data_IF_339958358077
#
_entry.id   IF_339958358077
#
_cell.length_a   1.000
_cell.length_b   1.000
_cell.length_c   1.000
_cell.angle_alpha   90.00
_cell.angle_beta   90.00
_cell.angle_gamma   90.00
#
_symmetry.space_group_name_H-M   'P 1'
#
loop_
_entity.id
_entity.type
_entity.pdbx_description
1 polymer ?
#
# COMPACT_ATOMS: atom_id res chain seq x y z
N UNK A 1 -11.90 14.86 12.02
CA UNK A 1 -12.17 15.59 10.27
C UNK A 1 -12.49 15.11 9.59
N UNK A 2 -12.89 13.46 9.59
CA UNK A 2 -13.07 12.64 8.75
C UNK A 2 -12.30 12.07 7.75
N UNK A 3 -10.91 12.46 7.58
CA UNK A 3 -9.88 11.80 6.88
C UNK A 3 -9.30 10.71 7.38
N UNK A 4 -8.84 9.96 6.74
CA UNK A 4 -7.81 8.65 6.92
C UNK A 4 -6.53 9.35 7.57
N UNK A 5 -6.04 8.06 7.89
CA UNK A 5 -5.21 8.14 8.80
C UNK A 5 -3.97 7.33 7.98
N UNK A 6 -2.88 8.38 7.79
CA UNK A 6 -1.87 7.99 7.24
C UNK A 6 -0.53 7.45 8.21
N UNK A 7 -0.79 6.12 8.49
CA UNK A 7 0.36 5.77 9.13
C UNK A 7 1.64 5.10 8.72
N UNK A 8 2.97 5.51 9.52
CA UNK A 8 4.22 4.90 9.66
C UNK A 8 4.35 4.01 10.78
N UNK A 9 4.96 2.89 9.99
CA UNK A 9 5.58 2.29 11.09
C UNK A 9 6.64 1.93 10.74
N UNK A 10 7.80 1.91 11.75
CA UNK A 10 9.29 1.35 11.42
C UNK A 10 9.62 0.27 12.69
N UNK A 11 10.43 -1.28 12.63
CA UNK A 11 10.65 -1.53 13.91
C UNK A 11 9.47 -1.33 15.02
N UNK A 12 8.59 -1.46 14.85
CA UNK A 12 7.37 -0.93 16.33
C UNK A 12 6.40 -1.62 15.74
N UNK A 13 5.93 -2.88 15.62
CA UNK A 13 5.30 -3.85 14.38
C UNK A 13 4.12 -4.30 15.56
N UNK A 14 4.51 -5.40 16.60
CA UNK A 14 4.13 -5.18 18.15
C UNK A 14 3.05 -3.42 19.11
N UNK A 15 4.12 -2.56 19.11
CA UNK A 15 3.10 -1.88 19.44
C UNK A 15 1.95 -1.10 18.45
N UNK A 16 2.47 -0.56 17.23
CA UNK A 16 1.38 -0.66 16.30
C UNK A 16 0.20 -1.32 16.61
N UNK A 17 0.23 -2.56 16.11
CA UNK A 17 -0.92 -3.53 16.11
C UNK A 17 -1.75 -3.14 17.26
N UNK A 18 -1.26 -3.24 18.47
CA UNK A 18 -2.07 -3.19 19.94
C UNK A 18 -2.21 -1.68 19.94
N UNK A 19 -1.94 -0.40 19.37
CA UNK A 19 -2.39 0.56 19.46
C UNK A 19 -3.39 0.91 18.42
N UNK A 20 -3.36 -0.15 17.36
CA UNK A 20 -4.70 0.33 16.13
C UNK A 20 -5.72 -0.61 16.80
N UNK A 21 -5.63 -1.54 17.01
CA UNK A 21 -6.59 -2.67 18.03
C UNK A 21 -7.37 -1.87 18.94
N UNK A 22 -6.62 -1.25 19.88
CA UNK A 22 -7.09 -0.01 21.11
C UNK A 22 -8.21 1.05 20.66
N UNK A 23 -7.60 1.43 19.81
CA UNK A 23 -7.81 2.66 19.18
C UNK A 23 -9.17 2.83 18.27
N UNK A 24 -9.21 1.21 17.30
CA UNK A 24 -10.49 0.94 16.68
C UNK A 24 -11.61 0.44 17.83
N UNK A 25 -11.28 0.28 18.92
CA UNK A 25 -12.31 -0.24 19.57
C UNK A 25 -13.08 0.62 20.30
N UNK A 26 -12.62 1.70 20.35
CA UNK A 26 -13.21 3.04 20.77
C UNK A 26 -13.94 3.98 19.66
N UNK A 27 -13.95 3.28 18.32
CA UNK A 27 -14.26 3.69 17.43
C UNK A 27 -13.42 3.43 15.89
N UNK A 28 -14.25 3.07 15.10
CA UNK A 28 -13.69 2.46 13.73
C UNK A 28 -13.14 3.85 12.67
N UNK A 29 -12.25 3.77 12.27
CA UNK A 29 -11.54 5.08 11.78
C UNK A 29 -10.70 4.31 10.26
N UNK A 30 -11.08 5.10 9.19
CA UNK A 30 -10.35 4.62 8.04
C UNK A 30 -8.92 4.66 8.12
N UNK A 31 -7.93 3.60 7.84
CA UNK A 31 -6.43 4.14 7.54
C UNK A 31 -5.91 3.03 6.41
N UNK A 32 -4.68 3.77 6.85
CA UNK A 32 -3.56 3.04 5.59
C UNK A 32 -2.14 2.59 6.35
N UNK A 33 -1.84 1.83 6.33
CA UNK A 33 0.06 1.55 6.67
C UNK A 33 0.75 1.72 5.32
N UNK A 34 0.83 2.82 5.36
CA UNK A 34 1.91 3.49 4.39
C UNK A 34 3.29 2.96 3.90
N UNK A 35 4.08 3.06 2.97
CA UNK A 35 5.06 2.25 2.89
C UNK A 35 5.41 1.22 3.28
N UNK A 36 4.42 0.12 3.62
CA UNK A 36 4.58 -0.78 4.50
C UNK A 36 5.87 -1.79 3.93
N UNK A 37 6.65 -2.08 5.19
CA UNK A 37 7.51 -2.77 5.41
C UNK A 37 7.37 -3.65 7.00
N UNK A 38 6.71 -3.76 7.31
CA UNK A 38 6.33 -4.46 8.71
C UNK A 38 6.30 -5.96 8.18
N UNK A 39 6.21 -6.76 9.50
CA UNK A 39 5.79 -8.45 9.35
C UNK A 39 4.75 -8.15 9.42
N UNK A 40 4.30 -9.92 8.89
CA UNK A 40 3.28 -10.34 8.60
C UNK A 40 2.18 -10.19 9.70
N UNK A 41 2.08 -10.49 11.13
CA UNK A 41 1.41 -10.27 11.98
C UNK A 41 0.53 -8.48 11.83
N UNK A 42 1.51 -7.93 11.53
CA UNK A 42 0.76 -6.59 11.86
C UNK A 42 0.12 -6.02 10.31
N UNK A 43 0.43 -7.18 9.60
CA UNK A 43 -0.25 -6.51 8.22
C UNK A 43 -1.72 -7.42 8.66
N UNK A 44 -1.53 -8.77 8.53
CA UNK A 44 -3.02 -9.68 9.26
C UNK A 44 -4.00 -8.90 10.04
N UNK A 45 -3.20 -8.26 11.34
CA UNK A 45 -4.00 -7.51 12.63
C UNK A 45 -4.68 -6.54 11.57
N UNK A 46 -4.26 -5.57 11.05
CA UNK A 46 -4.60 -4.24 10.92
C UNK A 46 -5.41 -4.54 9.31
N UNK A 47 -5.58 -5.55 9.06
CA UNK A 47 -6.47 -6.26 7.26
C UNK A 47 -7.89 -6.34 8.49
N UNK A 48 -7.47 -6.65 9.45
CA UNK A 48 -9.00 -7.73 9.95
C UNK A 48 -9.78 -5.99 9.96
N UNK A 49 -9.10 -4.62 10.76
CA UNK A 49 -9.72 -3.26 11.14
C UNK A 49 -9.71 -3.13 10.35
N UNK A 50 -9.84 -3.33 8.85
CA UNK A 50 -10.22 -2.47 7.43
C UNK A 50 -9.29 -1.89 6.63
N UNK A 51 -7.69 -1.71 7.59
CA UNK A 51 -6.88 -0.70 7.26
C UNK A 51 -6.49 -0.98 6.10
N UNK A 52 -5.78 -0.40 5.52
CA UNK A 52 -5.31 -0.41 4.08
C UNK A 52 -3.62 -1.05 3.94
N UNK A 53 -2.82 -1.06 3.11
CA UNK A 53 -1.89 -2.02 3.15
C UNK A 53 -1.47 -1.24 1.79
N UNK A 54 -0.54 -0.07 2.31
CA UNK A 54 0.64 0.61 0.41
C UNK A 54 1.89 0.15 0.29
N UNK A 55 2.32 -0.50 -0.26
CA UNK A 55 3.05 -0.94 -1.21
C UNK A 55 3.96 -0.24 -1.95
N UNK A 56 5.35 -0.10 -1.63
CA UNK A 56 6.50 1.18 -2.14
C UNK A 56 7.37 0.54 -3.07
N UNK A 57 8.38 1.24 -3.67
CA UNK A 57 9.42 0.25 -4.89
C UNK A 57 10.21 -0.59 -3.72
N UNK A 58 10.45 -0.77 -2.25
CA UNK A 58 10.90 -1.90 -1.97
C UNK A 58 10.47 -2.68 -2.30
N UNK A 59 8.95 -3.47 -2.77
CA UNK A 59 8.42 -4.64 -2.82
C UNK A 59 9.41 -5.22 -3.89
N UNK A 60 9.98 -4.31 -4.65
CA UNK A 60 10.53 -4.64 -6.28
C UNK A 60 12.09 -5.16 -5.77
N UNK A 61 12.64 -4.80 -4.58
CA UNK A 61 14.25 -5.11 -4.41
C UNK A 61 14.60 -6.95 -4.11
N UNK A 62 15.69 -6.62 -4.05
CA UNK A 62 16.32 -8.32 -4.16
C UNK A 62 15.82 -9.57 -3.09
N UNK A 63 15.81 -8.65 -1.84
CA UNK A 63 16.11 -8.77 -0.62
C UNK A 63 14.62 -9.19 0.11
N UNK A 64 13.35 -8.86 -0.74
CA UNK A 64 12.30 -8.31 -0.22
C UNK A 64 10.96 -9.83 -0.31
N UNK A 65 11.43 -11.09 -0.49
CA UNK A 65 10.74 -12.03 -0.52
C UNK A 65 9.77 -12.15 0.25
N UNK A 66 10.02 -11.95 1.78
CA UNK A 66 9.04 -12.08 3.12
C UNK A 66 8.12 -10.87 2.37
N UNK A 67 8.41 -9.30 2.01
CA UNK A 67 7.26 -8.46 1.79
C UNK A 67 6.28 -9.46 0.60
N UNK A 68 7.19 -9.66 -0.42
CA UNK A 68 6.01 -9.95 -1.43
C UNK A 68 5.35 -11.18 -1.20
N UNK A 69 5.60 -12.72 0.09
CA UNK A 69 4.81 -13.19 0.70
C UNK A 69 3.49 -13.11 1.20
N UNK A 70 3.82 -11.80 2.25
CA UNK A 70 3.31 -10.68 2.84
C UNK A 70 2.09 -10.21 1.64
N UNK A 71 2.24 -9.41 0.70
CA UNK A 71 1.52 -9.04 -0.21
C UNK A 71 0.80 -9.57 -1.27
N UNK A 72 1.31 -11.22 -1.49
CA UNK A 72 0.58 -12.02 -1.98
C UNK A 72 -0.74 -12.34 -1.11
N UNK A 73 -0.64 -12.26 0.87
CA UNK A 73 -1.86 -12.66 1.13
C UNK A 73 -2.62 -10.95 1.53
N UNK A 74 -1.91 -10.20 0.93
CA UNK A 74 -3.40 -8.61 1.27
C UNK A 74 -4.17 -9.12 0.02
N UNK A 75 -5.74 -8.83 0.84
CA UNK A 75 -6.43 -8.85 -0.35
C UNK A 75 -6.29 -7.68 -1.48
N UNK A 76 -6.84 -7.74 -2.36
CA UNK A 76 -6.86 -6.92 -3.63
C UNK A 76 -7.67 -5.53 -3.11
N UNK A 77 -8.54 -5.60 -2.44
CA UNK A 77 -9.31 -4.56 -2.23
C UNK A 77 -8.79 -3.86 -0.83
N UNK A 78 -7.95 -3.92 -0.44
CA UNK A 78 -7.52 -3.50 0.80
C UNK A 78 -5.95 -2.71 0.61
N UNK A 79 -5.62 -3.55 -0.93
CA UNK A 79 -3.96 -2.85 -1.42
C UNK A 79 -3.82 -1.73 -1.87
N UNK A 80 -2.93 -0.72 -1.81
CA UNK A 80 -2.51 0.32 -2.35
C UNK A 80 -1.20 0.22 -2.85
N UNK A 81 -0.58 1.06 -3.78
CA UNK A 81 0.89 1.28 -4.14
C UNK A 81 0.87 2.98 -4.11
N UNK A 82 2.66 2.78 -4.12
CA UNK A 82 3.05 4.00 -3.81
C UNK A 82 4.42 4.67 -4.29
N UNK A 83 5.16 5.32 -4.56
CA UNK A 83 6.09 5.54 -4.76
C UNK A 83 7.09 5.80 -3.35
N UNK A 84 6.53 6.65 -2.36
CA UNK A 84 7.57 7.37 -1.62
C UNK A 84 9.01 8.00 -1.98
N UNK A 85 8.59 8.81 -3.23
CA UNK A 85 9.69 9.61 -3.79
C UNK A 85 9.43 10.94 -2.69
N UNK A 86 11.25 11.36 -2.85
CA UNK A 86 12.31 10.81 -3.75
C UNK A 86 13.21 9.98 -3.69
N UNK A 87 12.48 9.19 -2.19
CA UNK A 87 13.27 7.83 -1.52
C UNK A 87 12.79 6.22 -2.77
N UNK A 88 12.93 5.62 -2.13
CA UNK A 88 13.02 4.00 -2.64
C UNK A 88 12.87 3.51 -4.10
N UNK A 89 13.70 4.06 -5.04
CA UNK A 89 13.32 3.80 -6.24
C UNK A 89 13.30 3.15 -7.17
N UNK A 90 11.96 2.06 -7.01
CA UNK A 90 11.84 0.83 -7.82
C UNK A 90 12.92 0.08 -8.73
N UNK A 91 12.79 -1.29 -8.86
CA UNK A 91 13.78 -1.60 -9.40
C UNK A 91 13.16 -1.81 -11.11
N UNK A 92 13.72 -1.15 -12.24
CA UNK A 92 15.51 -1.15 -12.64
C UNK A 92 15.94 0.30 -12.55
N UNK A 93 15.40 1.03 -11.43
CA UNK A 93 15.79 2.23 -11.56
C UNK A 93 16.58 2.65 -9.71
N UNK A 94 16.94 1.10 -9.16
CA UNK A 94 17.85 1.78 -8.05
C UNK A 94 18.79 2.90 -8.11
N UNK A 95 19.09 3.51 -6.85
CA UNK A 95 20.23 4.68 -7.05
C UNK A 95 19.82 5.97 -7.92
N UNK A 96 18.33 6.02 -8.27
CA UNK A 96 18.26 7.43 -9.00
C UNK A 96 17.07 7.94 -7.92
N UNK A 97 17.25 9.06 -8.41
CA UNK A 97 16.06 10.02 -7.73
C UNK A 97 14.66 9.10 -7.95
N UNK A 98 13.77 9.26 -6.47
CA UNK A 98 12.47 8.57 -7.25
C UNK A 98 11.65 9.65 -7.48
N UNK A 99 10.56 9.20 -8.38
CA UNK A 99 9.49 10.15 -9.06
C UNK A 99 7.82 9.46 -8.93
N UNK A 100 6.96 10.00 -8.91
CA UNK A 100 5.82 9.64 -8.99
C UNK A 100 5.12 8.38 -10.46
N UNK A 101 6.12 8.96 -11.75
CA UNK A 101 5.72 8.22 -12.52
C UNK A 101 6.60 6.76 -12.75
N UNK A 102 7.48 6.54 -11.56
CA UNK A 102 7.82 4.88 -11.61
C UNK A 102 7.03 3.87 -10.71
N UNK A 103 5.98 4.61 -10.18
CA UNK A 103 5.05 3.80 -9.50
C UNK A 103 4.55 2.33 -10.39
N UNK A 104 4.71 2.54 -11.84
CA UNK A 104 4.47 1.26 -12.60
C UNK A 104 5.53 0.42 -12.17
N UNK A 105 6.45 0.61 -11.96
CA UNK A 105 7.33 -0.60 -11.61
C UNK A 105 6.79 -1.40 -10.55
N UNK A 106 6.04 -0.77 -9.64
CA UNK A 106 6.09 -1.16 -7.84
C UNK A 106 4.65 -2.44 -8.50
N UNK A 107 3.78 -1.14 -9.09
CA UNK A 107 2.37 -2.30 -9.65
C UNK A 107 2.47 -3.05 -10.28
N UNK A 108 3.81 -3.13 -11.45
CA UNK A 108 3.99 -4.26 -12.24
C UNK A 108 4.48 -5.76 -11.39
N UNK A 109 5.15 -5.28 -10.37
CA UNK A 109 5.97 -6.32 -9.32
C UNK A 109 4.77 -6.73 -8.21
N UNK A 110 3.48 -6.35 -7.86
CA UNK A 110 2.97 -6.47 -7.40
C UNK A 110 1.51 -7.35 -8.06
N UNK A 111 1.49 -7.19 -9.98
CA UNK A 111 0.44 -7.84 -9.89
C UNK A 111 0.85 -8.90 -10.62
N UNK A 112 2.08 -9.32 -11.09
CA UNK A 112 3.05 -10.70 -10.82
C UNK A 112 2.88 -11.64 -9.45
N UNK A 113 2.76 -10.60 -8.20
CA UNK A 113 2.58 -11.48 -7.03
C UNK A 113 1.06 -12.15 -7.04
N UNK A 114 -0.04 -11.26 -7.22
CA UNK A 114 -1.16 -11.42 -7.07
C UNK A 114 -1.76 -12.12 -8.14
N UNK A 115 -0.76 -12.70 -9.09
CA UNK A 115 -1.42 -13.46 -10.59
C UNK A 115 -2.78 -12.75 -11.26
N UNK A 116 -2.86 -11.44 -11.26
CA UNK A 116 -3.60 -10.76 -11.99
C UNK A 116 -2.71 -9.64 -12.94
N UNK A 117 -3.32 -9.14 -13.88
CA UNK A 117 -2.50 -7.88 -14.96
C UNK A 117 -2.62 -6.99 -14.52
N UNK A 118 -1.35 -5.98 -15.03
CA UNK A 118 -1.37 -5.08 -14.48
C UNK A 118 -2.38 -3.75 -14.52
N UNK A 119 -3.42 -3.98 -15.19
CA UNK A 119 -4.39 -2.99 -15.54
C UNK A 119 -5.49 -3.30 -14.59
N UNK A 120 -5.56 -4.44 -14.51
CA UNK A 120 -6.57 -5.59 -13.36
C UNK A 120 -6.22 -4.76 -11.75
N UNK A 121 -4.85 -4.71 -11.58
CA UNK A 121 -4.66 -4.29 -10.63
C UNK A 121 -4.04 -3.05 -10.08
N UNK A 122 -3.62 -1.93 -10.86
CA UNK A 122 -4.33 -0.43 -11.24
C UNK A 122 -5.60 -0.33 -11.31
N UNK A 123 -6.21 -0.93 -11.73
CA UNK A 123 -7.78 -0.40 -11.69
C UNK A 123 -8.48 -0.42 -9.99
N UNK A 124 -8.03 -2.02 -9.37
CA UNK A 124 -8.12 -2.62 -8.35
C UNK A 124 -7.57 -1.47 -7.11
N UNK A 125 -6.27 -1.17 -7.00
CA UNK A 125 -5.54 0.22 -6.28
C UNK A 125 -6.44 1.60 -7.03
N UNK A 126 -6.91 2.13 -7.55
CA UNK A 126 -7.14 3.09 -7.71
C UNK A 126 -8.73 3.49 -7.26
N UNK A 127 -9.43 2.14 -7.75
CA UNK A 127 -10.79 2.10 -6.53
C UNK A 127 -10.74 1.96 -5.43
N UNK A 128 -9.87 1.30 -4.88
CA UNK A 128 -9.26 1.35 -3.01
C UNK A 128 -9.00 2.75 -2.82
N UNK A 129 -8.16 3.73 -3.31
CA UNK A 129 -7.41 4.71 -3.19
C UNK A 129 -8.94 6.25 -2.97
N UNK A 130 -9.91 6.19 -4.03
CA UNK A 130 -10.62 6.69 -3.94
C UNK A 130 -12.28 6.42 -2.77
N UNK A 131 -11.94 5.30 -2.65
CA UNK A 131 -12.72 4.17 -1.10
C UNK A 131 -12.40 4.80 -0.01
N UNK A 132 -11.01 4.39 0.11
CA UNK A 132 -10.10 5.55 1.22
C UNK A 132 -10.17 7.09 1.47
N UNK A 133 -9.82 7.55 0.30
CA UNK A 133 -10.04 9.12 0.37
C UNK A 133 -11.27 9.89 -0.49
N UNK A 134 -12.34 9.45 0.60
CA UNK A 134 -13.69 10.13 -0.06
C UNK A 134 -13.79 11.31 -0.23
N UNK A 135 -12.85 12.35 -0.08
CA UNK A 135 -12.72 13.72 -0.36
C UNK A 135 -12.03 14.42 -1.63
N UNK A 136 -11.41 13.57 -2.33
CA UNK A 136 -10.45 13.48 -3.45
C UNK A 136 -11.58 13.21 -4.43
N UNK A 137 -12.36 14.30 -5.68
CA UNK A 137 -13.22 14.35 -6.27
C UNK A 137 -12.69 13.25 -7.55
N UNK A 138 -13.62 12.36 -7.89
CA UNK A 138 -13.28 11.35 -9.12
C UNK A 138 -13.20 12.07 -10.09
N UNK A 139 -11.73 12.47 -10.86
CA UNK A 139 -11.92 13.16 -12.50
C UNK A 139 -12.23 11.65 -12.95
N UNK A 140 -12.71 11.48 -14.18
CA UNK A 140 -12.73 10.72 -14.71
C UNK A 140 -10.86 11.00 -16.14
N UNK A 141 -9.87 9.82 -15.51
CA UNK A 141 -8.51 9.57 -15.71
C UNK A 141 -9.38 9.66 -17.73
N UNK A 142 -8.54 10.61 -18.02
CA UNK A 142 -8.50 10.86 -19.60
C UNK A 142 -8.60 9.52 -20.04
N UNK A 143 -8.59 8.94 -21.07
CA UNK A 143 -8.27 7.38 -21.53
C UNK A 143 -6.53 7.70 -22.22
N UNK A 144 -5.94 6.81 -21.96
CA UNK A 144 -4.38 7.22 -22.15
C UNK A 144 -4.61 7.25 -23.61
N UNK A 145 -3.33 8.37 -24.35
CA UNK A 145 -3.51 8.22 -25.91
C UNK A 145 -2.13 6.69 -26.69
#
# INVERSE_FOLDING_TARGET
TGLPLEIHSREADEDMACILEEEHAKGPFPAILHCFTGGRDLAMRALKLGVMISFSGVVTFRNSDELRSIAAEVPLDQMLVETDAPFLAPVPLRGKTNEPAFVVHTAEVLAKVKGVTPEELAKATTENFFRLFTKVPRTELAPAA
#
